data_IF_905119663332
#
_entry.id   IF_905119663332
#
_cell.length_a   1.000
_cell.length_b   1.000
_cell.length_c   1.000
_cell.angle_alpha   90.00
_cell.angle_beta   90.00
_cell.angle_gamma   90.00
#
_symmetry.space_group_name_H-M   'P 1'
#
loop_
_entity.id
_entity.type
_entity.pdbx_description
1 polymer ?
#
# COMPACT_ATOMS: atom_id res chain seq x y z
N UNK A 1 8.58 -10.68 12.51
CA UNK A 1 7.07 -9.79 12.13
C UNK A 1 7.76 -10.16 10.64
N UNK A 2 6.52 -11.17 9.65
CA UNK A 2 6.15 -11.49 8.76
C UNK A 2 5.77 -9.88 7.76
N UNK A 3 6.86 -9.11 7.49
CA UNK A 3 6.70 -8.04 6.46
C UNK A 3 5.80 -9.27 5.27
N UNK A 4 5.30 -8.74 5.09
CA UNK A 4 3.97 -9.30 3.41
C UNK A 4 5.22 -9.24 2.68
N UNK A 5 5.24 -10.11 1.72
CA UNK A 5 6.36 -10.35 1.10
C UNK A 5 6.09 -9.49 -0.41
N UNK A 6 7.13 -8.21 0.42
CA UNK A 6 6.62 -7.38 -0.45
C UNK A 6 6.58 -7.20 -2.28
N UNK A 7 7.31 -7.87 -2.54
CA UNK A 7 6.82 -8.41 -3.86
C UNK A 7 5.30 -9.15 -4.16
N UNK A 8 4.53 -9.78 -3.77
CA UNK A 8 3.31 -10.04 -4.13
C UNK A 8 2.28 -8.32 -3.52
N UNK A 9 2.79 -7.46 -2.72
CA UNK A 9 1.85 -6.34 -2.48
C UNK A 9 2.17 -5.36 -3.99
N UNK A 10 3.65 -4.83 -4.18
CA UNK A 10 3.81 -4.21 -5.04
C UNK A 10 3.32 -4.77 -6.66
N UNK A 11 3.43 -6.05 -6.66
CA UNK A 11 2.61 -7.02 -8.37
C UNK A 11 1.09 -6.52 -7.72
N UNK A 12 0.44 -6.85 -6.92
CA UNK A 12 -1.34 -6.17 -6.80
C UNK A 12 -1.18 -4.77 -6.63
N UNK A 13 -0.30 -3.73 -6.47
CA UNK A 13 -0.86 -2.90 -6.73
C UNK A 13 -0.45 -2.25 -8.28
N UNK A 14 0.30 -2.61 -8.89
CA UNK A 14 0.07 -2.71 -9.94
C UNK A 14 -0.56 -3.47 -11.30
N UNK A 15 -0.74 -4.38 -10.86
CA UNK A 15 -2.26 -5.11 -11.43
C UNK A 15 -3.45 -3.90 -11.12
N UNK A 16 -3.76 -3.87 -10.59
CA UNK A 16 -5.07 -3.63 -9.91
C UNK A 16 -4.96 -1.42 -10.47
N UNK A 17 -3.70 -1.31 -9.77
CA UNK A 17 -3.98 0.01 -10.01
C UNK A 17 -3.63 0.42 -12.07
N UNK A 18 -2.87 -0.56 -12.67
CA UNK A 18 -2.60 -0.66 -14.27
C UNK A 18 -3.59 -1.00 -15.05
N UNK A 19 -4.89 -1.58 -14.50
CA UNK A 19 -5.50 -2.47 -14.95
C UNK A 19 -6.35 -2.56 -16.38
N UNK A 20 -6.68 -0.74 -16.72
CA UNK A 20 -6.97 0.41 -17.45
C UNK A 20 -6.22 0.34 -18.37
N UNK A 21 -4.77 0.57 -18.28
CA UNK A 21 -3.63 0.55 -18.96
C UNK A 21 -3.35 -0.13 -19.85
N UNK A 22 -3.25 -1.75 -19.41
CA UNK A 22 -2.82 -3.12 -20.04
C UNK A 22 -3.20 -3.03 -21.07
N UNK A 23 -5.07 -2.79 -21.75
CA UNK A 23 -5.13 -2.90 -22.87
C UNK A 23 -5.00 -2.02 -23.72
N UNK A 24 -4.65 -0.73 -23.12
CA UNK A 24 -3.96 0.38 -24.21
C UNK A 24 -2.16 0.20 -24.79
N UNK A 25 -1.31 -0.80 -23.21
CA UNK A 25 -0.16 -1.30 -23.67
C UNK A 25 -0.04 -2.32 -24.84
N UNK A 26 -1.13 -3.06 -24.92
CA UNK A 26 -1.37 -4.12 -25.58
C UNK A 26 -1.62 -3.59 -27.24
N UNK A 27 -2.44 -2.89 -27.09
CA UNK A 27 -3.02 -1.93 -28.58
C UNK A 27 -1.86 -1.09 -28.89
N UNK A 28 -1.12 -0.68 -28.49
CA UNK A 28 0.12 0.11 -28.56
C UNK A 28 1.32 -0.35 -29.11
N UNK A 29 1.59 -1.95 -28.72
CA UNK A 29 2.08 -2.85 -29.31
C UNK A 29 1.65 -3.42 -30.81
N UNK A 30 0.93 -3.42 -30.88
CA UNK A 30 0.39 -4.12 -32.38
C UNK A 30 0.81 -2.48 -32.81
N UNK A 31 0.10 -1.07 -32.56
CA UNK A 31 0.10 -0.46 -33.87
C UNK A 31 1.73 0.53 -34.24
N UNK A 32 2.31 0.37 -32.26
CA UNK A 32 3.92 0.79 -32.80
C UNK A 32 4.74 -0.04 -33.77
N UNK A 33 4.08 -1.60 -33.10
CA UNK A 33 5.04 -2.87 -34.10
C UNK A 33 5.13 -2.75 -35.00
N UNK A 34 3.81 -2.40 -35.36
CA UNK A 34 3.91 -2.52 -37.06
C UNK A 34 4.13 -1.13 -37.56
N UNK A 35 4.29 -0.25 -37.12
CA UNK A 35 4.71 1.09 -37.39
C UNK A 35 6.42 1.18 -37.69
N UNK A 36 7.34 0.70 -36.74
CA UNK A 36 8.39 0.43 -36.68
C UNK A 36 9.00 -0.64 -37.46
N UNK A 37 8.27 -1.89 -37.39
CA UNK A 37 8.23 -2.93 -38.21
C UNK A 37 8.34 -2.72 -39.94
N UNK A 38 7.82 -1.82 -40.24
CA UNK A 38 7.91 -1.12 -41.88
C UNK A 38 9.07 -0.70 -41.84
N UNK A 39 10.03 0.16 -41.03
CA UNK A 39 11.17 0.35 -41.75
C UNK A 39 11.94 -0.84 -41.43
N UNK A 40 12.27 -1.25 -40.73
CA UNK A 40 12.96 -3.04 -40.07
C UNK A 40 12.63 -4.15 -41.90
N UNK A 41 11.56 -3.75 -42.51
CA UNK A 41 11.14 -4.63 -43.40
C UNK A 41 12.15 -4.31 -44.79
N UNK A 42 11.81 -2.82 -44.70
CA UNK A 42 12.63 -1.94 -45.44
C UNK A 42 14.01 -2.15 -45.42
N UNK A 43 14.57 -2.39 -44.10
CA UNK A 43 16.20 -2.37 -44.19
C UNK A 43 16.40 -3.69 -45.04
N UNK A 44 15.73 -4.70 -44.33
CA UNK A 44 16.10 -6.27 -44.28
C UNK A 44 15.63 -6.48 -46.46
N UNK A 45 15.06 -5.78 -46.86
CA UNK A 45 14.87 -5.92 -48.41
C UNK A 45 16.07 -5.84 -49.27
N UNK A 46 16.97 -4.26 -48.44
CA UNK A 46 18.06 -4.14 -49.65
C UNK A 46 19.06 -5.01 -48.67
N UNK A 47 18.97 -5.50 -47.22
CA UNK A 47 20.23 -5.94 -46.94
C UNK A 47 19.84 -7.13 -46.05
N UNK A 48 19.59 -8.31 -46.97
CA UNK A 48 19.11 -9.65 -46.36
C UNK A 48 20.09 -10.79 -45.74
N UNK A 49 20.20 -10.23 -44.19
CA UNK A 49 21.53 -10.44 -43.48
C UNK A 49 20.43 -11.10 -42.11
N UNK A 50 20.75 -12.35 -41.85
CA UNK A 50 20.14 -13.23 -41.03
C UNK A 50 19.84 -12.72 -39.77
N UNK A 51 20.90 -11.73 -39.40
CA UNK A 51 20.69 -10.76 -37.86
C UNK A 51 20.02 -9.86 -38.01
N UNK A 52 19.33 -9.18 -39.06
CA UNK A 52 19.02 -7.74 -39.17
C UNK A 52 17.57 -7.61 -38.48
N UNK A 53 16.92 -9.23 -38.74
CA UNK A 53 15.66 -9.36 -38.22
C UNK A 53 15.65 -9.58 -36.36
N UNK A 54 16.30 -10.41 -35.89
CA UNK A 54 16.55 -10.42 -34.47
C UNK A 54 16.89 -9.18 -33.77
N UNK A 55 18.06 -8.31 -34.21
CA UNK A 55 18.54 -6.82 -34.00
C UNK A 55 17.15 -6.00 -33.80
N UNK A 56 16.73 -5.68 -35.24
CA UNK A 56 15.36 -5.02 -35.79
C UNK A 56 14.47 -5.31 -34.94
N UNK A 57 14.00 -6.43 -34.96
CA UNK A 57 13.19 -6.92 -33.51
C UNK A 57 13.05 -6.41 -31.49
N UNK A 58 14.31 -6.53 -31.90
CA UNK A 58 14.32 -6.12 -30.42
C UNK A 58 14.70 -4.61 -29.83
N UNK A 59 15.39 -3.72 -31.50
CA UNK A 59 15.25 -2.47 -31.27
C UNK A 59 13.73 -1.92 -31.29
N UNK A 60 12.90 -2.69 -31.94
CA UNK A 60 11.35 -2.30 -32.29
C UNK A 60 10.96 -2.66 -31.04
N UNK A 61 10.83 -3.57 -30.62
CA UNK A 61 10.13 -4.24 -28.96
C UNK A 61 10.64 -3.33 -28.00
N UNK A 62 12.17 -2.83 -28.03
CA UNK A 62 12.52 -1.76 -26.71
C UNK A 62 11.57 -0.31 -26.84
N UNK A 63 11.37 0.24 -28.31
CA UNK A 63 10.85 1.57 -28.84
C UNK A 63 9.40 1.61 -28.41
N UNK A 64 8.80 0.33 -28.91
CA UNK A 64 7.38 0.39 -28.66
C UNK A 64 7.31 0.78 -27.35
N UNK A 65 7.47 -0.87 -26.38
CA UNK A 65 7.87 -0.39 -24.91
C UNK A 65 7.90 0.93 -24.32
N UNK A 66 9.22 1.13 -24.27
CA UNK A 66 9.63 2.35 -23.58
C UNK A 66 8.30 3.98 -24.15
N UNK A 67 7.82 3.80 -25.47
CA UNK A 67 6.97 4.67 -26.12
C UNK A 67 5.50 4.58 -25.49
N UNK A 68 5.32 3.34 -25.24
CA UNK A 68 3.93 2.99 -24.54
C UNK A 68 3.70 3.72 -22.55
N UNK A 69 5.58 3.59 -22.19
CA UNK A 69 5.22 3.62 -20.94
C UNK A 69 5.44 4.95 -20.44
N UNK A 70 6.26 5.94 -21.87
CA UNK A 70 6.15 8.09 -21.63
C UNK A 70 4.86 8.50 -22.14
N UNK A 71 3.76 7.34 -22.86
CA UNK A 71 2.50 7.86 -22.76
C UNK A 71 1.74 7.99 -21.59
N UNK A 72 1.68 6.56 -20.83
CA UNK A 72 1.53 6.49 -19.95
C UNK A 72 1.50 7.60 -18.46
N UNK A 73 2.93 7.99 -18.36
CA UNK A 73 3.01 8.99 -17.40
C UNK A 73 3.49 10.14 -17.88
N UNK A 74 3.58 10.41 -19.01
CA UNK A 74 3.97 11.56 -19.52
C UNK A 74 2.97 12.39 -20.46
N UNK A 75 2.76 13.59 -20.95
CA UNK A 75 3.15 14.63 -19.53
C UNK A 75 2.75 14.76 -18.32
N UNK A 76 3.88 14.93 -17.64
CA UNK A 76 3.28 14.89 -16.30
C UNK A 76 2.14 16.13 -15.92
N UNK A 77 2.52 17.21 -16.29
CA UNK A 77 1.53 18.38 -16.49
C UNK A 77 0.27 18.82 -17.67
N UNK A 78 -0.81 19.03 -16.94
CA UNK A 78 -1.69 18.74 -18.50
C UNK A 78 -1.56 19.91 -19.45
N UNK A 79 -1.27 19.53 -20.68
CA UNK A 79 -0.92 20.08 -21.71
C UNK A 79 -1.97 20.15 -22.49
N UNK A 80 -3.17 21.76 -22.50
CA UNK A 80 -3.98 22.72 -23.62
C UNK A 80 -3.22 22.48 -24.90
N UNK A 81 -3.78 21.16 -25.99
CA UNK A 81 -3.30 21.13 -27.28
C UNK A 81 -4.48 21.11 -27.86
N UNK A 82 -4.93 22.32 -28.91
CA UNK A 82 -6.21 22.49 -29.68
C UNK A 82 -7.62 22.08 -29.07
N UNK A 83 -8.03 22.67 -27.83
CA UNK A 83 -8.96 22.29 -27.55
C UNK A 83 -9.12 20.53 -26.25
N UNK A 84 -7.87 19.90 -26.50
CA UNK A 84 -7.91 18.56 -25.44
C UNK A 84 -6.76 18.80 -24.54
N UNK A 85 -6.92 17.94 -23.69
CA UNK A 85 -5.58 18.08 -22.49
C UNK A 85 -4.82 16.78 -22.47
N UNK A 86 -4.07 16.92 -22.92
CA UNK A 86 -2.90 15.68 -23.17
C UNK A 86 -2.38 15.43 -21.35
N UNK A 87 -2.43 14.88 -21.24
CA UNK A 87 -1.61 14.00 -19.52
C UNK A 87 -1.61 12.45 -19.97
N UNK A 88 -0.22 12.11 -18.93
CA UNK A 88 -0.45 10.66 -18.99
C UNK A 88 -1.20 9.84 -18.29
N UNK A 89 -2.08 9.16 -19.06
CA UNK A 89 -2.81 8.41 -19.08
C UNK A 89 -3.63 7.93 -17.44
N UNK A 90 -2.10 8.15 -16.48
CA UNK A 90 -1.99 7.40 -15.25
C UNK A 90 -2.58 8.66 -14.37
N UNK A 91 -1.94 9.30 -14.42
CA UNK A 91 -1.89 10.94 -13.75
C UNK A 91 -3.75 11.49 -14.14
N UNK A 92 -3.85 11.17 -15.14
CA UNK A 92 -4.90 12.08 -15.45
C UNK A 92 -6.21 10.64 -14.79
N UNK A 93 -5.54 9.76 -13.95
CA UNK A 93 -6.44 8.81 -13.32
C UNK A 93 -6.15 9.04 -11.54
N UNK A 94 -5.47 9.80 -11.36
CA UNK A 94 -4.63 10.15 -10.29
C UNK A 94 -6.02 9.84 -9.11
N UNK A 95 -6.79 10.24 -8.96
CA UNK A 95 -7.79 10.08 -7.81
C UNK A 95 -8.22 8.78 -7.57
N UNK A 96 -8.80 8.06 -8.70
CA UNK A 96 -9.01 6.30 -8.78
C UNK A 96 -8.12 5.53 -8.63
N UNK A 97 -6.73 6.07 -9.07
CA UNK A 97 -5.51 5.02 -8.15
C UNK A 97 -5.14 5.37 -7.19
N UNK A 98 -5.38 6.29 -6.83
CA UNK A 98 -5.23 7.04 -5.37
C UNK A 98 -6.30 5.89 -4.26
N UNK A 99 -7.34 5.95 -4.87
CA UNK A 99 -8.61 5.04 -3.75
C UNK A 99 -7.84 3.42 -3.66
N UNK A 100 -7.65 3.05 -5.46
CA UNK A 100 -7.13 1.54 -5.34
C UNK A 100 -6.09 1.53 -4.35
N UNK A 101 -4.73 2.21 -4.69
CA UNK A 101 -3.58 1.83 -3.81
C UNK A 101 -3.76 1.86 -2.44
N UNK A 102 -4.81 3.12 -1.61
CA UNK A 102 -5.50 2.96 -0.50
C UNK A 102 -6.12 1.94 0.25
N UNK A 103 -7.15 1.39 -0.77
CA UNK A 103 -7.82 0.22 0.14
C UNK A 103 -6.86 -1.12 0.05
N UNK A 104 -5.66 -0.99 -1.09
CA UNK A 104 -4.60 -2.44 -0.99
C UNK A 104 -3.97 -2.32 -0.01
N UNK A 105 -3.54 -1.08 0.61
CA UNK A 105 -2.48 -0.47 1.78
C UNK A 105 -3.72 -1.24 3.05
N UNK A 106 -4.24 -0.62 3.30
CA UNK A 106 -5.70 -0.77 4.13
C UNK A 106 -5.79 -2.50 4.33
N UNK A 107 -6.00 -2.86 3.68
CA UNK A 107 -6.47 -4.65 3.41
C UNK A 107 -5.34 -5.36 3.80
N UNK A 108 -3.91 -4.84 3.25
CA UNK A 108 -3.25 -5.95 3.39
C UNK A 108 -1.80 -5.79 4.40
N UNK A 109 -1.43 -4.05 4.91
CA UNK A 109 -0.38 -3.76 5.59
C UNK A 109 -1.48 -3.27 6.48
N UNK A 110 -2.18 -2.41 6.60
CA UNK A 110 -2.71 -1.41 7.58
C UNK A 110 -3.98 -2.16 8.19
N UNK A 111 -4.12 -3.38 8.00
CA UNK A 111 -4.69 -4.35 8.85
C UNK A 111 -5.19 -4.23 10.39
N UNK A 112 -6.16 -4.40 10.92
CA UNK A 112 -6.28 -3.62 12.68
C UNK A 112 -5.32 -4.54 13.39
N UNK A 113 -5.03 -5.67 12.72
CA UNK A 113 -4.29 -6.70 13.52
C UNK A 113 -2.84 -6.30 13.57
N UNK A 114 -2.42 -6.05 12.09
CA UNK A 114 -1.10 -5.74 11.49
C UNK A 114 -0.71 -4.20 12.85
N UNK A 115 -1.62 -3.48 12.99
CA UNK A 115 -1.39 -2.46 13.71
C UNK A 115 -0.94 -2.75 14.97
N UNK A 116 -2.34 -3.44 15.81
CA UNK A 116 -1.91 -3.87 17.00
C UNK A 116 -0.74 -4.89 17.01
N UNK A 117 -0.21 -5.80 16.33
CA UNK A 117 0.99 -6.71 16.59
C UNK A 117 1.94 -4.96 16.62
N UNK A 118 1.93 -4.47 15.71
CA UNK A 118 3.32 -3.49 15.96
C UNK A 118 3.12 -3.07 16.81
N UNK A 119 1.92 -2.52 17.68
CA UNK A 119 1.80 -1.75 18.85
C UNK A 119 2.39 -2.26 19.90
N UNK A 120 1.88 -3.41 19.71
CA UNK A 120 2.07 -4.73 21.07
C UNK A 120 3.26 -5.02 20.99
N UNK A 121 4.09 -5.82 19.47
CA UNK A 121 5.61 -5.44 20.01
C UNK A 121 6.60 -5.27 19.25
N UNK A 122 6.13 -4.21 18.57
CA UNK A 122 7.18 -3.53 17.98
C UNK A 122 8.12 -2.18 18.83
N UNK A 123 8.55 -1.39 18.51
CA UNK A 123 9.78 -0.52 19.07
C UNK A 123 8.85 0.83 19.79
N UNK A 124 7.48 0.40 19.46
CA UNK A 124 7.01 1.32 20.67
C UNK A 124 6.14 0.70 21.75
N UNK A 125 6.28 -0.52 21.81
CA UNK A 125 5.50 -1.01 22.51
C UNK A 125 5.68 -1.06 24.44
N UNK A 126 6.49 -0.73 24.60
CA UNK A 126 7.00 -0.18 25.89
C UNK A 126 5.74 1.16 26.52
N UNK A 127 5.64 2.17 25.55
CA UNK A 127 4.94 3.67 25.97
C UNK A 127 3.59 2.96 26.02
N UNK A 128 2.91 1.62 24.47
CA UNK A 128 1.56 1.65 24.70
C UNK A 128 1.24 0.81 26.23
N UNK A 129 2.43 0.01 26.34
CA UNK A 129 1.91 -1.40 27.52
C UNK A 129 2.27 -0.56 29.32
N UNK A 130 3.08 0.99 28.97
CA UNK A 130 2.97 1.63 29.93
C UNK A 130 1.82 2.32 29.89
N UNK A 131 0.55 3.03 29.32
CA UNK A 131 -0.08 3.31 29.37
C UNK A 131 -1.48 2.36 29.40
N UNK A 132 -1.40 1.44 29.02
CA UNK A 132 -2.78 0.15 29.48
C UNK A 132 -2.44 0.25 30.81
N UNK A 133 -1.14 -0.30 31.51
CA UNK A 133 -1.08 -0.26 32.99
C UNK A 133 -1.52 0.48 34.30
N UNK A 134 -0.99 1.91 33.51
CA UNK A 134 -1.57 3.55 34.54
C UNK A 134 -3.15 3.10 33.94
N UNK A 135 -3.57 2.60 32.79
CA UNK A 135 -5.29 3.33 32.63
C UNK A 135 -5.84 1.83 33.41
N UNK A 136 -5.86 0.44 33.51
CA UNK A 136 -5.89 -0.83 34.38
C UNK A 136 -5.78 -0.14 35.75
N UNK A 137 -4.62 0.12 36.07
CA UNK A 137 -4.20 0.66 37.50
C UNK A 137 -5.64 1.34 38.17
N UNK A 138 -5.84 2.91 37.22
CA UNK A 138 -6.69 3.91 37.81
C UNK A 138 -8.33 3.42 37.58
N UNK A 139 -8.28 2.54 36.54
CA UNK A 139 -9.90 1.90 36.39
C UNK A 139 -9.66 0.86 37.74
N UNK A 140 -8.93 0.14 38.43
CA UNK A 140 -9.03 -1.09 38.77
C UNK A 140 -9.25 0.00 40.44
N UNK A 141 -8.25 0.77 40.38
CA UNK A 141 -8.27 1.87 41.81
C UNK A 141 -9.92 2.55 41.89
N UNK A 142 -10.59 3.11 40.48
CA UNK A 142 -11.75 3.41 40.96
C UNK A 142 -12.62 2.58 41.09
N UNK A 143 -12.67 1.72 40.75
CA UNK A 143 -13.84 0.41 41.64
C UNK A 143 -14.02 -0.45 42.38
N UNK A 144 -12.27 -0.36 42.90
CA UNK A 144 -12.35 -0.84 44.60
C UNK A 144 -12.76 0.52 45.45
N UNK A 145 -12.51 1.79 45.09
CA UNK A 145 -12.71 2.96 45.75
C UNK A 145 -14.14 2.99 46.40
N UNK A 146 -15.24 2.50 45.40
CA UNK A 146 -16.26 2.24 45.18
C UNK A 146 -16.60 1.19 46.13
N UNK A 147 -16.11 -0.11 46.13
CA UNK A 147 -15.85 -1.06 47.34
C UNK A 147 -15.41 -1.40 48.57
N UNK A 148 -14.43 -0.11 48.87
CA UNK A 148 -13.65 0.30 50.10
C UNK A 148 -14.61 0.42 50.83
N UNK A 149 -15.56 1.01 51.40
CA UNK A 149 -16.49 0.60 52.76
C UNK A 149 -16.62 -0.98 52.88
N UNK A 150 -16.84 -2.06 51.63
CA UNK A 150 -17.20 -3.37 52.35
C UNK A 150 -15.72 -3.61 52.48
N UNK A 151 -14.90 -3.96 52.20
CA UNK A 151 -13.35 -4.54 52.33
C UNK A 151 -12.94 -4.12 53.57
N UNK A 152 -12.96 -2.56 53.91
CA UNK A 152 -12.61 -2.62 54.92
C UNK A 152 -12.97 -3.31 56.30
N UNK A 153 -13.76 -4.13 56.63
CA UNK A 153 -14.60 -4.74 57.54
C UNK A 153 -14.19 -6.29 57.34
N UNK A 154 -13.07 -6.81 56.24
CA UNK A 154 -13.03 -8.27 56.29
C UNK A 154 -11.77 -8.78 55.09
N UNK A 155 -11.05 -7.49 54.66
CA UNK A 155 -9.83 -8.21 53.85
C UNK A 155 -8.77 -7.21 54.05
N UNK A 156 -7.76 -7.81 54.79
CA UNK A 156 -6.83 -7.01 54.81
C UNK A 156 -6.17 -6.36 54.08
N UNK A 157 -4.99 -5.77 54.28
CA UNK A 157 -4.50 -5.01 53.14
C UNK A 157 -3.15 -5.54 52.01
N UNK A 158 -2.77 -6.51 52.89
CA UNK A 158 -1.86 -7.69 51.92
C UNK A 158 -2.75 -8.76 50.83
N UNK A 159 -3.89 -8.55 51.27
CA UNK A 159 -5.00 -9.65 50.25
C UNK A 159 -5.51 -8.20 49.14
N UNK A 160 -5.40 -6.96 49.30
CA UNK A 160 -5.83 -6.17 48.52
C UNK A 160 -4.52 -6.00 47.23
N UNK A 161 -3.13 -6.09 48.08
CA UNK A 161 -2.33 -5.71 47.08
C UNK A 161 -2.38 -6.86 46.10
N UNK A 162 -2.37 -8.22 46.76
CA UNK A 162 -2.37 -9.35 45.87
C UNK A 162 -3.26 -9.84 45.05
N UNK A 163 -4.66 -9.00 44.82
CA UNK A 163 -6.43 -9.18 44.26
C UNK A 163 -5.67 -7.95 43.45
N UNK A 164 -4.90 -7.16 43.46
CA UNK A 164 -4.81 -5.90 42.59
C UNK A 164 -3.86 -6.24 41.61
N UNK A 165 -2.85 -7.18 41.90
CA UNK A 165 -1.81 -7.33 40.81
C UNK A 165 -2.11 -8.57 40.27
N UNK A 166 -2.69 -9.53 40.63
CA UNK A 166 -3.89 -10.72 39.96
C UNK A 166 -4.57 -10.33 38.91
N UNK A 167 -5.06 -9.12 39.25
CA UNK A 167 -6.18 -8.38 38.71
C UNK A 167 -5.41 -8.02 37.01
N UNK A 168 -4.64 -7.01 37.42
CA UNK A 168 -3.29 -6.41 36.50
C UNK A 168 -2.95 -7.49 35.45
N UNK A 169 -2.05 -8.62 36.28
CA UNK A 169 -1.23 -9.70 35.24
C UNK A 169 -2.47 -10.07 34.35
N UNK A 170 -3.69 -11.06 34.62
CA UNK A 170 -4.76 -11.52 34.35
C UNK A 170 -5.58 -10.36 33.25
N UNK A 171 -6.10 -9.11 33.47
CA UNK A 171 -6.05 -7.93 32.08
C UNK A 171 -4.77 -8.15 31.17
N UNK A 172 -3.52 -8.10 31.62
CA UNK A 172 -2.49 -8.49 31.31
C UNK A 172 -1.82 -9.25 30.07
N UNK A 173 -2.37 -11.12 30.53
CA UNK A 173 -2.50 -11.82 30.12
C UNK A 173 -3.18 -12.11 28.74
N UNK A 174 -4.57 -11.72 29.13
CA UNK A 174 -6.01 -12.19 28.23
C UNK A 174 -5.67 -10.48 27.35
N UNK A 175 -4.88 -9.47 27.32
CA UNK A 175 -5.32 -8.21 26.60
C UNK A 175 -5.24 -8.43 25.23
N UNK A 176 -4.14 -9.49 24.58
CA UNK A 176 -4.37 -10.00 23.06
C UNK A 176 -5.98 -10.44 22.66
N UNK A 177 -6.60 -11.07 23.84
CA UNK A 177 -8.06 -11.02 23.41
C UNK A 177 -8.92 -10.15 23.41
N UNK A 178 -8.81 -9.25 24.34
CA UNK A 178 -9.35 -7.91 24.18
C UNK A 178 -9.21 -6.98 23.20
N UNK A 179 -7.97 -6.94 22.57
CA UNK A 179 -7.78 -6.26 21.87
C UNK A 179 -7.88 -6.90 20.31
N UNK A 180 -8.43 -8.06 20.15
CA UNK A 180 -9.34 -8.31 18.40
C UNK A 180 -10.59 -8.09 19.11
N UNK A 181 -10.91 -7.82 20.02
CA UNK A 181 -12.83 -7.36 20.06
C UNK A 181 -12.65 -5.67 19.25
N UNK A 182 -11.29 -5.11 19.55
CA UNK A 182 -11.17 -3.43 19.27
C UNK A 182 -10.47 -3.75 17.56
N UNK A 183 -10.30 -4.60 16.81
CA UNK A 183 -10.08 -4.56 16.14
C UNK A 183 -10.77 -4.23 15.03
N UNK A 184 -12.26 -4.91 14.67
CA UNK A 184 -12.62 -3.91 13.82
C UNK A 184 -13.46 -2.94 14.14
N UNK A 185 -13.60 -2.41 15.42
CA UNK A 185 -14.05 -0.93 15.93
C UNK A 185 -12.84 0.00 15.45
N UNK A 186 -11.26 -0.29 15.57
CA UNK A 186 -10.46 0.51 14.85
C UNK A 186 -9.74 0.78 13.79
N UNK A 187 -10.66 -0.36 12.69
CA UNK A 187 -10.30 -0.25 11.20
C UNK A 187 -11.67 0.82 11.01
N UNK A 188 -12.67 1.00 11.28
CA UNK A 188 -13.81 1.82 11.32
C UNK A 188 -13.26 2.55 11.47
N UNK A 189 -12.99 3.43 12.71
CA UNK A 189 -12.40 4.92 13.40
C UNK A 189 -11.22 5.19 12.99
N UNK A 190 -10.48 4.43 12.36
CA UNK A 190 -9.06 5.29 11.72
C UNK A 190 -9.06 5.98 10.35
N UNK A 191 -10.17 5.27 9.19
CA UNK A 191 -10.47 5.64 8.33
C UNK A 191 -8.80 5.36 7.25
N UNK A 192 -8.11 5.14 7.78
CA UNK A 192 -6.76 4.81 7.20
C UNK A 192 -7.01 4.99 5.23
N UNK A 193 -7.85 4.27 4.97
CA UNK A 193 -7.87 4.53 3.22
C UNK A 193 -8.10 5.58 2.84
N UNK A 194 -9.09 6.19 3.53
CA UNK A 194 -9.58 7.56 3.28
C UNK A 194 -9.11 8.82 3.85
N UNK A 195 -7.62 8.71 4.57
CA UNK A 195 -6.89 9.82 4.69
C UNK A 195 -5.71 9.49 3.99
N UNK A 196 -5.46 8.46 3.74
CA UNK A 196 -4.39 7.83 2.34
C UNK A 196 -4.78 8.54 1.10
N UNK A 197 -6.21 7.81 1.12
CA UNK A 197 -6.21 8.81 -0.21
C UNK A 197 -6.80 10.14 -0.68
N UNK A 198 -6.78 10.95 0.40
CA UNK A 198 -6.77 12.08 0.45
C UNK A 198 -5.59 12.67 0.46
N UNK A 199 -4.41 11.98 0.73
CA UNK A 199 -3.07 12.83 0.42
C UNK A 199 -2.61 12.44 -0.44
N UNK A 200 -2.72 10.79 -1.05
CA UNK A 200 -2.05 10.64 -2.71
C UNK A 200 -3.20 11.48 -3.79
N UNK A 201 -4.25 12.32 -3.47
CA UNK A 201 -4.63 12.75 -4.11
C UNK A 201 -4.23 14.29 -4.54
N UNK A 202 -3.93 14.61 -3.04
CA UNK A 202 -3.28 15.93 -2.92
C UNK A 202 -1.77 16.27 -3.65
N UNK A 203 -1.06 14.96 -3.87
CA UNK A 203 -0.02 15.01 -4.23
C UNK A 203 0.05 15.39 -5.39
N UNK A 204 1.66 16.06 -5.73
CA UNK A 204 2.14 16.84 -7.27
C UNK A 204 1.94 15.53 -8.05
N UNK A 205 1.88 15.80 -9.51
CA UNK A 205 1.99 14.35 -10.74
C UNK A 205 3.88 14.30 -10.38
N UNK A 206 4.29 14.64 -10.09
CA UNK A 206 5.94 14.36 -9.49
C UNK A 206 5.72 13.00 -8.46
N UNK A 207 5.68 14.01 -7.41
CA UNK A 207 5.55 13.03 -6.17
C UNK A 207 4.51 11.93 -6.12
N UNK A 208 3.26 11.75 -6.45
CA UNK A 208 2.41 10.71 -7.23
C UNK A 208 3.10 9.99 -7.85
N UNK A 209 3.53 10.09 -8.88
CA UNK A 209 4.70 9.10 -10.12
C UNK A 209 5.46 8.55 -9.12
N UNK A 210 6.20 9.37 -8.09
CA UNK A 210 7.47 8.90 -7.40
C UNK A 210 6.98 7.57 -6.24
N UNK A 211 5.63 7.73 -6.11
CA UNK A 211 4.94 6.65 -4.82
C UNK A 211 4.89 5.39 -5.62
N UNK A 212 4.34 5.49 -6.90
CA UNK A 212 3.94 4.74 -7.89
C UNK A 212 5.27 3.56 -8.72
N UNK A 213 6.21 4.16 -8.54
CA UNK A 213 7.27 4.43 -9.98
C UNK A 213 8.01 3.15 -9.51
N UNK A 214 8.37 2.95 -8.07
CA UNK A 214 8.81 1.50 -7.91
C UNK A 214 7.78 0.35 -8.04
N UNK A 215 6.29 0.18 -7.96
CA UNK A 215 5.72 -0.91 -8.16
C UNK A 215 6.10 -1.43 -9.60
N UNK A 216 5.98 -0.12 -10.84
CA UNK A 216 6.22 -0.51 -12.22
C UNK A 216 7.53 -1.03 -13.20
N UNK A 217 8.42 -0.19 -11.84
CA UNK A 217 10.06 -0.57 -12.60
C UNK A 217 10.30 -1.87 -11.72
N UNK A 218 10.17 -2.78 -10.89
CA UNK A 218 9.75 -4.04 -10.42
C UNK A 218 9.52 -5.19 -11.23
N UNK A 219 8.77 -4.38 -12.03
CA UNK A 219 8.07 -5.57 -13.04
C UNK A 219 7.83 -4.94 -14.55
N UNK A 220 9.40 -4.07 -14.22
CA UNK A 220 9.86 -3.71 -16.12
C UNK A 220 10.57 -4.72 -16.84
N UNK A 221 11.03 -5.38 -15.98
CA UNK A 221 11.78 -6.58 -16.36
C UNK A 221 11.28 -7.75 -16.62
N UNK A 222 9.65 -7.54 -16.33
CA UNK A 222 9.20 -8.91 -16.74
C UNK A 222 8.45 -8.47 -18.16
N UNK A 223 8.13 -7.14 -18.30
CA UNK A 223 7.08 -6.50 -19.60
C UNK A 223 7.93 -6.75 -20.69
N UNK A 224 9.57 -6.37 -20.69
CA UNK A 224 10.38 -6.06 -21.23
C UNK A 224 10.98 -8.17 -22.14
N UNK A 225 10.37 -8.84 -21.19
CA UNK A 225 11.25 -10.30 -21.54
C UNK A 225 9.76 -11.25 -21.76
N UNK A 226 8.81 -11.01 -22.10
CA UNK A 226 7.39 -11.30 -22.32
C UNK A 226 6.77 -11.00 -23.96
#
# INVERSE_FOLDING_TARGET
GQLVNAPELINEIFLKSGEKEFPFIEKSGFYFGFLFGLPTMVVWMFYPIWWVLPVGGLIVGYATNWIALKIIFEPKNPIKFMGFTIQGMFLKRQKEVSRVYSDIIESKLMTSKNIMEIAVHGSGSGQLLELIELHVNDAIERYIAIAQPYFALGVGSESYYKMKELASQRIFNDSEKYLSYAYEYTNKALRIADDLCERMEALSPEEFEGVLRPAYEADEWKLIVT
#
